data_IF_905713439359
#
_entry.id   IF_905713439359
#
_cell.length_a   1.000
_cell.length_b   1.000
_cell.length_c   1.000
_cell.angle_alpha   90.00
_cell.angle_beta   90.00
_cell.angle_gamma   90.00
#
_symmetry.space_group_name_H-M   'P 1'
#
loop_
_entity.id
_entity.type
_entity.pdbx_description
1 polymer ?
#
# COMPACT_ATOMS: atom_id res chain seq x y z
N UNK A 1 16.65 -11.36 2.22
CA UNK A 1 15.83 -12.25 1.43
C UNK A 1 14.61 -11.37 1.55
N UNK A 2 13.87 -11.24 0.93
CA UNK A 2 12.77 -10.56 1.12
C UNK A 2 11.44 -11.46 1.54
N UNK A 3 10.48 -11.46 2.22
CA UNK A 3 9.77 -12.54 3.30
C UNK A 3 8.27 -12.59 2.29
N UNK A 4 8.37 -13.78 1.91
CA UNK A 4 7.50 -14.11 0.73
C UNK A 4 6.14 -13.78 1.27
N UNK A 5 6.15 -14.31 2.70
CA UNK A 5 4.15 -13.69 3.51
C UNK A 5 3.80 -12.36 3.57
N UNK A 6 4.66 -11.43 2.68
CA UNK A 6 4.20 -9.99 2.93
C UNK A 6 3.26 -9.10 1.58
N UNK A 7 3.54 -10.79 0.61
CA UNK A 7 2.25 -10.21 -0.44
C UNK A 7 0.71 -10.87 -0.05
N UNK A 8 -0.11 -9.97 -0.24
CA UNK A 8 -1.71 -10.66 -0.81
C UNK A 8 -2.25 -9.41 -1.75
N UNK A 9 -2.36 -7.65 -0.82
CA UNK A 9 -3.12 -6.98 -1.56
C UNK A 9 -2.40 -6.02 -2.62
N UNK A 10 -1.19 -5.52 -2.47
CA UNK A 10 -0.40 -4.45 -3.54
C UNK A 10 0.35 -5.03 -4.03
N UNK A 11 0.51 -4.73 -5.63
CA UNK A 11 0.67 -5.31 -7.00
C UNK A 11 2.42 -3.94 -7.04
N UNK A 12 3.05 -3.55 -7.13
CA UNK A 12 4.21 -2.75 -6.96
C UNK A 12 4.43 -2.92 -8.86
N UNK A 13 4.97 -1.46 -9.11
CA UNK A 13 5.35 -1.49 -11.05
C UNK A 13 6.85 -1.13 -10.19
N UNK A 14 7.67 -1.16 -11.21
CA UNK A 14 9.24 -0.97 -11.33
C UNK A 14 9.84 0.06 -10.62
N UNK A 15 9.13 0.97 -10.08
CA UNK A 15 9.74 2.09 -9.40
C UNK A 15 9.30 1.60 -7.72
N UNK A 16 8.58 0.79 -7.54
CA UNK A 16 8.52 0.83 -6.62
C UNK A 16 6.78 1.14 -5.96
N UNK A 17 6.10 1.74 -6.80
CA UNK A 17 4.83 2.13 -6.46
C UNK A 17 3.86 1.29 -6.16
N UNK A 18 2.98 1.24 -5.52
CA UNK A 18 1.72 0.32 -5.77
C UNK A 18 0.63 0.99 -7.07
N UNK A 19 0.52 -0.41 -7.63
CA UNK A 19 0.12 -0.45 -9.30
C UNK A 19 -1.73 -1.08 -8.76
N UNK A 20 -2.06 0.24 -8.93
CA UNK A 20 -3.46 0.23 -8.25
C UNK A 20 -4.00 -0.78 -9.43
N UNK A 21 -3.88 -0.75 -10.87
CA UNK A 21 -5.01 -1.29 -11.98
C UNK A 21 -4.57 -2.65 -11.36
N UNK A 22 -3.07 -3.19 -11.57
CA UNK A 22 -3.00 -4.46 -11.50
C UNK A 22 -3.01 -5.21 -9.82
N UNK A 23 -3.50 -4.31 -9.01
CA UNK A 23 -4.13 -4.35 -7.28
C UNK A 23 -5.38 -4.63 -7.43
N UNK A 24 -5.47 -5.59 -6.14
CA UNK A 24 -7.14 -6.58 -5.92
C UNK A 24 -7.62 -5.20 -5.16
N UNK A 25 -7.15 -3.80 -5.52
CA UNK A 25 -7.79 -2.25 -4.83
C UNK A 25 -8.51 -1.88 -6.52
N UNK A 26 -8.56 -2.43 -7.79
CA UNK A 26 -9.17 -2.12 -8.86
C UNK A 26 -9.84 -2.65 -8.74
N UNK A 27 -11.56 -1.84 -8.98
CA UNK A 27 -12.70 -2.42 -9.34
C UNK A 27 -13.21 -1.41 -10.58
N UNK A 28 -13.41 -2.34 -11.82
CA UNK A 28 -14.03 -1.93 -13.12
C UNK A 28 -15.50 -1.62 -12.78
N UNK A 29 -16.08 -2.17 -12.07
CA UNK A 29 -17.56 -1.66 -12.07
C UNK A 29 -18.04 -0.73 -11.14
N UNK A 30 -16.58 0.21 -10.48
CA UNK A 30 -17.02 0.96 -9.57
C UNK A 30 -17.74 1.97 -10.85
N UNK A 31 -19.05 2.83 -10.47
CA UNK A 31 -19.60 3.95 -11.03
C UNK A 31 -19.26 4.94 -10.27
N UNK A 32 -18.51 5.69 -11.34
CA UNK A 32 -17.37 6.65 -10.90
C UNK A 32 -17.54 7.55 -12.41
N UNK A 33 -17.78 9.00 -12.64
CA UNK A 33 -17.82 9.78 -13.73
C UNK A 33 -16.46 10.11 -14.52
N UNK A 34 -16.29 9.36 -14.67
CA UNK A 34 -14.81 8.92 -15.47
C UNK A 34 -13.74 9.50 -14.72
N UNK A 35 -13.36 10.12 -13.75
CA UNK A 35 -12.41 10.69 -13.29
C UNK A 35 -11.45 9.92 -12.30
N UNK A 36 -10.47 10.18 -12.71
CA UNK A 36 -9.30 9.55 -11.64
C UNK A 36 -9.45 9.76 -10.62
N UNK A 37 -10.10 11.25 -9.95
CA UNK A 37 -9.94 11.75 -8.70
C UNK A 37 -11.34 11.20 -7.62
N UNK A 38 -12.28 10.96 -8.27
CA UNK A 38 -13.64 10.55 -7.83
C UNK A 38 -12.92 8.77 -7.98
N UNK A 39 -12.70 8.16 -8.53
CA UNK A 39 -11.97 6.85 -8.35
C UNK A 39 -11.57 6.50 -7.22
N UNK A 40 -10.44 7.53 -7.21
CA UNK A 40 -9.17 7.56 -6.19
C UNK A 40 -10.26 7.72 -4.48
N UNK A 41 -11.22 8.96 -4.66
CA UNK A 41 -11.88 9.34 -3.31
C UNK A 41 -13.03 7.97 -2.75
N UNK A 42 -13.45 7.18 -3.65
CA UNK A 42 -14.11 5.66 -3.61
C UNK A 42 -13.31 4.91 -3.03
N UNK A 43 -12.27 4.46 -3.63
CA UNK A 43 -11.10 3.80 -3.03
C UNK A 43 -10.09 4.44 -2.19
N UNK A 44 -10.31 5.00 -1.49
CA UNK A 44 -9.18 6.32 -0.46
C UNK A 44 -9.00 5.52 0.74
N UNK A 45 -10.59 5.12 1.25
CA UNK A 45 -10.77 3.97 2.68
C UNK A 45 -10.12 2.86 2.45
N UNK A 46 -10.74 2.64 1.33
CA UNK A 46 -10.09 0.70 2.07
C UNK A 46 -8.43 0.65 1.30
N UNK A 47 -7.75 1.61 0.76
CA UNK A 47 -6.61 1.74 0.58
C UNK A 47 -5.88 1.99 1.60
N UNK A 48 -6.59 3.15 2.82
CA UNK A 48 -5.71 3.54 3.85
C UNK A 48 -5.98 2.29 4.96
N UNK A 49 -7.07 1.49 4.91
CA UNK A 49 -6.86 0.23 5.83
C UNK A 49 -6.13 -0.69 5.50
N UNK A 50 -5.90 -1.14 4.13
CA UNK A 50 -5.01 -1.64 3.76
C UNK A 50 -3.26 -1.27 4.10
N UNK A 51 -3.11 -0.18 3.91
CA UNK A 51 -1.78 0.60 4.04
C UNK A 51 -1.78 0.31 5.41
N UNK A 52 -2.21 1.05 6.69
CA UNK A 52 -2.08 0.75 7.84
C UNK A 52 -1.88 -0.69 8.60
N UNK A 53 -2.52 -1.75 8.21
CA UNK A 53 -2.81 -3.35 8.48
C UNK A 53 -0.75 -3.32 7.95
N UNK A 54 -0.69 -3.14 6.72
CA UNK A 54 0.51 -3.45 6.21
C UNK A 54 1.74 -2.75 7.15
N UNK A 55 1.16 -1.35 7.69
CA UNK A 55 2.26 -0.16 8.75
C UNK A 55 2.43 -1.10 10.21
N UNK A 56 1.06 -1.74 10.31
CA UNK A 56 1.29 -2.35 11.57
C UNK A 56 1.89 -4.00 11.53
N UNK A 57 2.02 -4.14 11.06
CA UNK A 57 2.75 -5.91 10.37
C UNK A 57 4.06 -5.76 10.36
N UNK A 58 4.50 -4.18 9.98
CA UNK A 58 6.14 -3.84 10.10
C UNK A 58 6.78 -3.86 11.26
N UNK A 59 7.51 -4.72 11.50
CA UNK A 59 8.73 -4.65 12.46
C UNK A 59 9.60 -3.44 12.71
N UNK A 60 9.36 -2.58 13.59
CA UNK A 60 10.01 -1.36 13.78
C UNK A 60 11.07 -1.59 14.23
N UNK A 61 12.55 -0.94 13.98
CA UNK A 61 13.44 -1.40 14.59
C UNK A 61 14.08 0.23 15.11
N UNK A 62 13.92 0.14 16.37
CA UNK A 62 14.65 1.69 16.91
C UNK A 62 15.89 1.46 17.12
N UNK A 63 17.05 2.06 15.95
CA UNK A 63 18.32 2.12 16.33
C UNK A 63 19.35 3.31 17.17
N UNK A 64 19.30 3.07 18.03
CA UNK A 64 20.26 4.05 18.76
C UNK A 64 21.93 3.53 18.44
N UNK A 65 22.50 4.61 18.13
CA UNK A 65 24.01 4.18 18.08
C UNK A 65 24.27 4.84 19.43
N UNK A 66 25.40 4.64 20.32
CA UNK A 66 25.65 4.57 21.55
C UNK A 66 27.04 5.99 21.02
N UNK A 67 26.78 7.17 21.07
CA UNK A 67 28.18 7.93 20.87
C UNK A 67 29.16 7.40 22.08
N UNK A 68 30.12 6.81 21.57
CA UNK A 68 31.63 6.31 21.70
C UNK A 68 31.87 7.84 22.43
N UNK A 69 31.75 7.89 23.49
CA UNK A 69 32.42 9.13 24.98
C UNK A 69 34.02 9.26 24.20
#
# INVERSE_FOLDING_TARGET
>A
MADPELDSSFVYNKQGFVDIIRSHFFDPNLEVDDSIEEYVEHIIFTLSSAIKEKICNVQWKITAKPQQG
#
